data_IF_285829938222
#
_entry.id   IF_285829938222
#
_cell.length_a   1.000
_cell.length_b   1.000
_cell.length_c   1.000
_cell.angle_alpha   90.00
_cell.angle_beta   90.00
_cell.angle_gamma   90.00
#
_symmetry.space_group_name_H-M   'P 1'
#
loop_
_entity.id
_entity.type
_entity.pdbx_description
1 polymer ?
#
# COMPACT_ATOMS: atom_id res chain seq x y z
N UNK A 1 44.23 -36.07 -56.44
CA UNK A 1 44.38 -34.88 -56.59
C UNK A 1 43.62 -33.41 -57.12
N UNK A 2 43.96 -32.40 -56.50
CA UNK A 2 43.39 -30.98 -56.51
C UNK A 2 42.36 -30.61 -57.48
N UNK A 3 41.51 -29.82 -56.93
CA UNK A 3 41.26 -28.89 -56.86
C UNK A 3 41.25 -27.94 -58.64
N UNK A 4 40.08 -27.17 -58.59
CA UNK A 4 39.34 -25.84 -59.38
C UNK A 4 37.94 -25.59 -58.75
N UNK A 5 37.67 -24.63 -57.76
CA UNK A 5 36.24 -23.52 -58.13
C UNK A 5 36.64 -22.40 -58.53
N UNK A 6 35.03 -21.59 -58.32
CA UNK A 6 34.68 -20.51 -57.86
C UNK A 6 34.07 -20.17 -58.91
N UNK A 7 32.12 -19.82 -57.82
CA UNK A 7 31.33 -18.64 -57.48
C UNK A 7 30.41 -18.52 -58.75
N UNK A 8 29.00 -18.24 -57.99
CA UNK A 8 28.07 -17.37 -57.98
C UNK A 8 27.35 -16.55 -59.21
N UNK A 9 26.18 -16.11 -58.55
CA UNK A 9 24.96 -15.08 -58.90
C UNK A 9 24.05 -15.41 -58.27
N UNK A 10 24.02 -15.06 -57.05
CA UNK A 10 23.21 -14.05 -56.11
C UNK A 10 21.95 -13.32 -56.92
N UNK A 11 20.85 -13.72 -56.21
CA UNK A 11 19.60 -13.40 -55.98
C UNK A 11 19.26 -12.19 -55.62
N UNK A 12 18.62 -11.52 -56.13
CA UNK A 12 17.92 -9.89 -56.07
C UNK A 12 17.33 -9.39 -54.89
N UNK A 13 18.04 -8.99 -53.98
CA UNK A 13 17.00 -8.26 -52.95
C UNK A 13 15.87 -7.20 -53.30
N UNK A 14 14.67 -7.50 -52.65
CA UNK A 14 13.55 -6.64 -52.70
C UNK A 14 13.76 -6.06 -51.86
N UNK A 15 13.94 -4.98 -51.90
CA UNK A 15 14.15 -3.34 -50.88
C UNK A 15 13.10 -2.53 -51.31
N UNK A 16 11.91 -2.36 -50.92
CA UNK A 16 10.68 -1.21 -51.17
C UNK A 16 9.64 -1.37 -50.05
N UNK A 17 10.34 -0.65 -48.58
CA UNK A 17 9.29 -0.47 -47.99
C UNK A 17 8.44 0.97 -48.45
N UNK A 18 7.54 0.92 -49.46
CA UNK A 18 6.76 1.61 -49.27
C UNK A 18 5.82 1.81 -48.78
N UNK A 19 5.58 3.32 -48.42
CA UNK A 19 5.18 4.41 -47.18
C UNK A 19 3.50 4.27 -46.80
N UNK A 20 3.11 3.78 -47.56
CA UNK A 20 1.51 3.46 -47.75
C UNK A 20 1.08 2.26 -46.49
N UNK A 21 1.63 1.62 -45.55
CA UNK A 21 1.16 1.05 -43.88
C UNK A 21 1.04 2.19 -43.17
N UNK A 22 1.22 3.05 -42.87
CA UNK A 22 1.01 4.05 -41.82
C UNK A 22 -0.46 4.98 -41.85
N UNK A 23 -1.76 4.55 -43.35
CA UNK A 23 -2.33 5.04 -43.08
C UNK A 23 -3.62 3.61 -42.94
N UNK A 24 -2.57 2.91 -43.25
CA UNK A 24 -4.34 1.52 -42.74
C UNK A 24 -4.38 1.40 -41.35
N UNK A 25 -3.69 2.34 -40.50
CA UNK A 25 -3.50 1.46 -38.96
C UNK A 25 -4.63 2.19 -38.04
N UNK A 26 -5.06 3.10 -38.74
CA UNK A 26 -6.53 4.21 -38.33
C UNK A 26 -8.39 4.06 -38.46
N UNK A 27 -8.55 2.89 -39.02
CA UNK A 27 -9.71 2.76 -39.20
C UNK A 27 -10.56 2.37 -38.06
N UNK A 28 -11.12 3.19 -37.65
CA UNK A 28 -12.04 2.59 -35.95
C UNK A 28 -12.88 1.30 -36.33
N UNK A 29 -12.10 0.35 -35.97
CA UNK A 29 -12.40 -1.11 -36.27
C UNK A 29 -13.76 -1.39 -35.48
N UNK A 30 -14.55 -0.08 -34.19
CA UNK A 30 -15.58 0.17 -33.76
C UNK A 30 -16.40 0.15 -34.26
N UNK A 31 -16.71 0.65 -35.08
CA UNK A 31 -18.06 1.98 -36.54
C UNK A 31 -18.34 0.34 -36.94
N UNK A 32 -17.45 0.05 -37.76
CA UNK A 32 -17.69 -1.02 -38.90
C UNK A 32 -18.37 -2.80 -38.33
N UNK A 33 -17.94 -3.04 -36.84
CA UNK A 33 -18.24 -3.82 -36.41
C UNK A 33 -20.05 -3.63 -35.77
N UNK A 34 -20.62 -2.46 -35.53
CA UNK A 34 -21.53 -2.44 -35.30
C UNK A 34 -22.16 -2.40 -33.53
N UNK A 35 -20.70 -2.20 -32.77
CA UNK A 35 -20.93 -2.50 -31.44
C UNK A 35 -21.00 -1.26 -31.08
N UNK A 36 -22.64 -1.25 -31.39
CA UNK A 36 -23.33 -0.13 -29.91
C UNK A 36 -22.94 -0.65 -28.80
N UNK A 37 -21.92 0.72 -28.00
CA UNK A 37 -21.92 0.41 -26.65
C UNK A 37 -20.01 -0.03 -27.03
N UNK A 38 -19.46 0.53 -26.56
CA UNK A 38 -17.81 0.56 -26.64
C UNK A 38 -17.41 0.00 -25.01
N UNK A 39 -17.59 -1.28 -25.25
CA UNK A 39 -16.96 -2.46 -24.17
C UNK A 39 -15.78 -2.02 -24.19
N UNK A 40 -14.90 -1.01 -23.52
CA UNK A 40 -13.41 -0.94 -22.95
C UNK A 40 -12.85 -2.50 -22.47
N UNK A 41 -12.22 -2.93 -23.48
CA UNK A 41 -11.57 -4.64 -23.05
C UNK A 41 -10.57 -4.28 -21.75
N UNK A 42 -10.96 -4.90 -20.72
CA UNK A 42 -9.74 -4.54 -19.70
C UNK A 42 -8.05 -5.03 -20.35
N UNK A 43 -7.57 -4.08 -20.33
CA UNK A 43 -5.71 -4.36 -21.08
C UNK A 43 -5.53 -4.00 -22.04
N UNK A 44 -6.86 -4.38 -23.29
CA UNK A 44 -6.68 -4.51 -24.59
C UNK A 44 -6.29 -2.65 -25.28
N UNK A 45 -7.26 -1.70 -24.46
CA UNK A 45 -7.16 -0.38 -24.77
C UNK A 45 -6.91 1.06 -23.80
N UNK A 46 -6.07 0.08 -22.56
CA UNK A 46 -6.16 1.29 -21.60
C UNK A 46 -4.95 1.70 -21.88
N UNK A 47 -5.09 3.07 -21.82
CA UNK A 47 -3.92 3.91 -21.11
C UNK A 47 -3.27 3.59 -19.83
N UNK A 48 -2.18 3.39 -19.34
CA UNK A 48 -1.36 3.58 -18.30
C UNK A 48 -1.41 4.70 -17.83
N UNK A 49 -2.24 4.89 -16.92
CA UNK A 49 -2.75 6.56 -16.13
C UNK A 49 -2.56 6.51 -14.61
N UNK A 50 -2.88 5.05 -14.09
CA UNK A 50 -3.12 4.93 -12.64
C UNK A 50 -1.78 4.75 -12.00
N UNK A 51 -0.97 4.13 -13.05
CA UNK A 51 0.54 3.91 -12.38
C UNK A 51 1.64 5.27 -12.37
N UNK A 52 1.14 6.11 -13.31
CA UNK A 52 2.01 7.23 -13.13
C UNK A 52 1.31 8.52 -11.91
N UNK A 53 0.12 8.48 -11.88
CA UNK A 53 -0.55 9.26 -10.63
C UNK A 53 -0.65 8.70 -9.44
N UNK A 54 0.00 7.18 -9.26
CA UNK A 54 0.58 6.69 -7.64
C UNK A 54 2.01 7.17 -8.03
N UNK A 55 3.01 6.74 -8.70
CA UNK A 55 4.24 7.62 -8.96
C UNK A 55 3.90 9.06 -8.07
N UNK A 56 3.25 9.92 -9.00
CA UNK A 56 3.04 11.38 -8.80
C UNK A 56 2.83 11.93 -7.26
N UNK A 57 1.50 10.64 -6.56
CA UNK A 57 1.20 10.74 -5.19
C UNK A 57 2.43 10.64 -4.62
N UNK A 58 2.89 9.82 -4.78
CA UNK A 58 4.33 8.69 -3.75
C UNK A 58 5.42 10.16 -3.73
N UNK A 59 5.60 10.58 -4.81
CA UNK A 59 7.07 12.07 -5.14
C UNK A 59 6.13 13.24 -3.83
N UNK A 60 4.88 13.56 -4.81
CA UNK A 60 3.74 14.70 -3.74
C UNK A 60 4.68 14.46 -2.93
N UNK A 61 4.06 13.36 -2.08
CA UNK A 61 3.46 13.11 -0.28
C UNK A 61 4.90 13.26 0.04
N UNK A 62 6.36 12.99 -0.48
CA UNK A 62 7.55 12.72 -0.11
C UNK A 62 7.70 14.41 0.17
N UNK A 63 7.86 15.04 -0.78
CA UNK A 63 7.98 16.35 -1.30
C UNK A 63 7.57 17.00 0.05
N UNK A 64 5.71 17.00 0.15
CA UNK A 64 5.74 18.04 1.27
C UNK A 64 6.16 17.53 2.39
N UNK A 65 6.58 16.14 3.10
CA UNK A 65 7.51 16.24 4.06
C UNK A 65 8.39 16.61 4.32
N UNK A 66 9.72 16.70 2.92
CA UNK A 66 10.57 17.34 3.30
C UNK A 66 10.49 18.86 2.98
N UNK A 67 9.37 19.33 2.82
CA UNK A 67 9.08 21.04 2.75
C UNK A 67 8.80 21.41 4.30
N UNK A 68 8.06 20.19 5.25
CA UNK A 68 8.08 20.34 6.77
C UNK A 68 8.99 20.21 7.29
N UNK A 69 9.38 19.20 7.41
CA UNK A 69 10.48 18.43 7.95
C UNK A 69 11.92 19.29 8.05
N UNK A 70 11.88 19.95 6.66
CA UNK A 70 13.50 20.21 6.29
C UNK A 70 13.98 19.16 5.22
N UNK A 71 14.60 19.82 4.38
CA UNK A 71 15.55 18.65 3.54
C UNK A 71 16.18 17.40 3.79
N UNK A 72 16.08 16.11 3.66
CA UNK A 72 16.41 15.29 3.84
C UNK A 72 16.83 14.80 5.49
N UNK A 73 14.98 15.59 6.29
CA UNK A 73 14.75 15.18 7.46
C UNK A 73 14.44 13.43 7.62
N UNK A 74 14.86 12.73 8.17
CA UNK A 74 14.36 11.51 8.80
C UNK A 74 13.43 10.96 9.73
N UNK A 75 13.13 12.17 10.49
CA UNK A 75 12.29 12.01 11.52
C UNK A 75 11.19 10.93 11.61
N UNK A 76 11.12 9.39 12.47
CA UNK A 76 10.02 8.88 12.17
C UNK A 76 8.45 9.65 12.85
N UNK A 77 9.13 10.48 13.91
CA UNK A 77 8.00 11.11 14.53
C UNK A 77 6.99 11.85 13.64
N UNK A 78 8.04 12.93 12.65
CA UNK A 78 7.26 13.19 11.19
C UNK A 78 6.63 12.34 10.68
N UNK A 79 6.88 11.20 10.39
CA UNK A 79 6.41 10.05 9.22
C UNK A 79 4.95 9.79 10.30
N UNK A 80 5.30 9.54 11.82
CA UNK A 80 3.85 9.24 12.42
C UNK A 80 2.91 10.53 12.63
N UNK A 81 3.15 11.81 12.32
CA UNK A 81 2.50 13.26 12.17
C UNK A 81 1.27 12.50 10.92
N UNK A 82 2.31 12.69 9.73
CA UNK A 82 1.43 11.90 8.42
C UNK A 82 0.78 10.96 8.22
N UNK A 83 0.97 10.17 8.79
CA UNK A 83 -0.01 8.91 8.97
C UNK A 83 0.80 7.58 8.48
N UNK A 84 2.27 7.35 9.12
CA UNK A 84 2.77 6.23 9.11
C UNK A 84 2.31 4.98 10.17
N UNK A 85 2.34 4.06 9.61
CA UNK A 85 1.77 2.94 10.68
C UNK A 85 3.01 2.76 11.72
N UNK A 86 1.55 2.52 12.63
CA UNK A 86 2.24 1.98 14.00
C UNK A 86 0.92 1.28 14.70
N UNK A 87 1.55 0.07 15.14
CA UNK A 87 0.28 -0.77 15.67
C UNK A 87 -0.85 -0.01 17.18
N UNK A 88 0.18 0.17 17.87
CA UNK A 88 -0.63 0.71 19.00
C UNK A 88 -1.71 1.87 18.75
N UNK A 89 -1.45 2.44 17.48
CA UNK A 89 -2.29 3.66 17.29
C UNK A 89 -3.36 3.34 16.37
N UNK A 90 -3.29 2.34 15.38
CA UNK A 90 -4.08 1.61 15.09
C UNK A 90 -4.62 0.86 15.89
N UNK A 91 -4.86 -0.07 16.79
CA UNK A 91 -5.71 -0.23 18.01
C UNK A 91 -6.65 0.61 18.78
N UNK A 92 -6.05 2.29 18.84
CA UNK A 92 -6.92 3.07 19.21
C UNK A 92 -7.87 3.57 18.19
N UNK A 93 -8.08 2.85 16.59
CA UNK A 93 -8.64 3.44 16.11
C UNK A 93 -8.18 4.06 14.94
N UNK A 94 -6.96 4.82 14.48
CA UNK A 94 -6.40 5.09 13.67
C UNK A 94 -6.30 4.17 12.38
N UNK A 95 -7.06 3.87 12.11
CA UNK A 95 -7.10 2.73 11.03
C UNK A 95 -6.95 3.24 10.01
N UNK A 96 -6.96 4.54 9.70
CA UNK A 96 -6.61 5.17 8.20
C UNK A 96 -5.31 5.32 8.07
N UNK A 97 -4.10 5.02 8.93
CA UNK A 97 -2.86 4.69 8.85
C UNK A 97 -2.59 3.33 7.84
N UNK A 98 -3.53 2.57 7.97
CA UNK A 98 -3.16 1.70 6.77
C UNK A 98 -3.45 2.01 5.41
N UNK A 99 -3.77 2.64 5.08
CA UNK A 99 -3.92 3.58 3.76
C UNK A 99 -2.80 4.67 3.20
N UNK A 100 -2.93 5.56 4.62
CA UNK A 100 -1.92 6.57 4.04
C UNK A 100 -0.17 6.29 4.41
N UNK A 101 0.44 5.44 4.93
CA UNK A 101 1.64 4.91 5.36
C UNK A 101 1.95 4.42 3.84
N UNK A 102 1.01 3.70 2.71
CA UNK A 102 1.10 3.06 1.74
C UNK A 102 2.02 4.34 0.51
N UNK A 103 1.70 5.79 0.95
CA UNK A 103 2.30 6.70 0.49
C UNK A 103 3.63 7.21 1.17
N UNK A 104 4.03 7.03 2.34
CA UNK A 104 4.96 7.71 2.87
C UNK A 104 6.21 6.87 2.38
N UNK A 105 7.20 7.72 2.89
CA UNK A 105 8.60 6.81 2.52
C UNK A 105 9.93 7.59 3.21
N UNK A 106 10.20 6.78 4.20
CA UNK A 106 11.19 7.09 5.11
C UNK A 106 12.72 7.85 4.80
N UNK A 107 13.15 7.62 3.15
CA UNK A 107 13.98 8.56 2.84
C UNK A 107 13.86 8.25 1.40
N UNK A 108 14.78 8.87 0.59
CA UNK A 108 15.08 9.23 -1.11
C UNK A 108 15.26 7.99 -1.56
N UNK A 109 16.06 6.99 -1.17
CA UNK A 109 16.30 5.33 -1.61
C UNK A 109 15.13 4.71 -1.81
N UNK A 110 14.55 5.00 -0.42
CA UNK A 110 13.00 4.21 -0.56
C UNK A 110 12.15 4.68 -1.38
N UNK A 111 11.96 5.62 -1.51
CA UNK A 111 11.41 6.36 -2.58
C UNK A 111 12.11 6.02 -3.95
N UNK A 112 13.21 6.20 -4.71
CA UNK A 112 13.35 5.44 -5.52
C UNK A 112 12.78 4.30 -5.90
N UNK A 113 13.58 3.17 -5.06
CA UNK A 113 13.05 1.84 -5.21
C UNK A 113 11.37 1.70 -5.62
N UNK A 114 11.17 2.06 -4.59
CA UNK A 114 9.30 1.63 -4.56
C UNK A 114 8.72 2.38 -6.01
N UNK A 115 9.03 4.05 -6.53
CA UNK A 115 8.36 4.21 -7.71
C UNK A 115 8.83 3.51 -9.19
N UNK A 116 10.68 3.12 -8.90
CA UNK A 116 11.25 2.25 -9.83
C UNK A 116 10.71 1.16 -9.96
N UNK A 117 9.71 0.51 -8.78
CA UNK A 117 9.42 -1.36 -8.79
C UNK A 117 7.77 -0.61 -9.81
N UNK A 118 6.81 0.29 -8.97
CA UNK A 118 6.11 0.74 -9.48
C UNK A 118 5.62 1.02 -10.79
N UNK A 119 6.86 1.75 -11.45
CA UNK A 119 7.29 2.42 -12.81
C UNK A 119 7.04 0.88 -13.62
N UNK A 120 7.90 0.04 -13.06
CA UNK A 120 8.05 -1.30 -14.01
C UNK A 120 6.97 -2.00 -14.06
N UNK A 121 6.09 -2.85 -12.70
CA UNK A 121 5.64 -3.72 -12.64
C UNK A 121 4.27 -3.01 -12.94
N UNK A 122 3.83 -1.95 -12.20
CA UNK A 122 2.84 -1.06 -12.27
C UNK A 122 1.96 -0.94 -13.74
N UNK A 123 2.93 -0.79 -14.94
CA UNK A 123 2.74 -0.57 -15.60
C UNK A 123 2.31 -2.37 -16.82
N UNK A 124 2.74 -2.84 -16.40
CA UNK A 124 2.55 -4.05 -16.76
C UNK A 124 1.05 -4.80 -16.39
N UNK A 125 0.88 -4.73 -15.02
CA UNK A 125 -0.54 -4.96 -14.59
C UNK A 125 -1.41 -4.08 -15.06
N UNK A 126 -1.14 -2.71 -14.97
CA UNK A 126 -2.17 -1.96 -15.51
C UNK A 126 -2.73 -2.09 -17.03
N UNK A 127 -1.42 -2.38 -17.65
CA UNK A 127 -1.66 -2.84 -19.15
C UNK A 127 -2.58 -3.88 -19.37
N UNK A 128 -2.47 -5.21 -18.50
CA UNK A 128 -2.85 -5.99 -18.75
C UNK A 128 -4.41 -6.38 -17.69
N UNK A 129 -4.32 -5.67 -16.49
CA UNK A 129 -5.74 -5.66 -16.15
C UNK A 129 -6.76 -4.77 -16.52
N UNK A 130 -6.20 -3.48 -16.68
CA UNK A 130 -7.21 -1.82 -17.00
C UNK A 130 -6.70 -1.24 -16.05
N UNK A 131 -6.89 0.08 -15.86
CA UNK A 131 -7.00 0.53 -14.71
C UNK A 131 -7.72 0.83 -13.45
N UNK A 132 -9.19 0.17 -13.30
CA UNK A 132 -10.13 0.06 -12.33
C UNK A 132 -9.29 -0.91 -11.69
N UNK A 133 -9.40 -2.23 -12.40
CA UNK A 133 -8.97 -3.56 -11.63
C UNK A 133 -7.55 -3.36 -11.20
N UNK A 134 -6.54 -2.52 -11.76
CA UNK A 134 -5.49 -2.29 -11.44
C UNK A 134 -5.52 -1.01 -10.05
N UNK A 135 -5.88 -0.50 -9.78
CA UNK A 135 -6.39 0.51 -8.61
C UNK A 135 -6.77 -0.47 -7.18
N UNK A 136 -7.58 -0.96 -7.76
CA UNK A 136 -8.47 -2.03 -6.32
C UNK A 136 -7.52 -3.23 -5.65
N UNK A 137 -6.67 -4.15 -7.18
CA UNK A 137 -5.39 -4.67 -7.05
C UNK A 137 -4.47 -3.58 -5.96
N UNK A 138 -4.02 -2.30 -6.22
CA UNK A 138 -2.87 -1.58 -5.74
C UNK A 138 -3.08 -1.46 -4.42
N UNK A 139 -4.20 -0.89 -4.28
CA UNK A 139 -5.00 -0.76 -2.66
C UNK A 139 -5.47 -1.44 -1.67
N UNK A 140 -5.76 -2.60 -2.36
CA UNK A 140 -6.60 -3.84 -1.20
C UNK A 140 -5.28 -4.60 -1.17
N UNK A 141 -4.01 -4.97 -1.71
CA UNK A 141 -3.09 -5.64 -1.24
C UNK A 141 -2.20 -4.51 -0.79
N UNK A 142 -2.12 -3.50 -1.22
CA UNK A 142 -1.62 -2.90 0.46
C UNK A 142 -1.78 -2.91 1.48
N UNK A 143 -3.58 -2.75 1.64
CA UNK A 143 -4.12 -2.52 2.83
C UNK A 143 -4.00 -3.93 3.32
N UNK A 144 -4.02 -5.13 2.13
CA UNK A 144 -3.76 -6.45 3.10
C UNK A 144 -2.30 -7.04 3.61
N UNK A 145 -1.20 -5.85 3.06
CA UNK A 145 0.28 -5.91 3.54
C UNK A 145 -0.23 -5.42 5.19
N UNK A 146 -0.33 -4.17 4.96
CA UNK A 146 -0.34 -3.19 6.32
C UNK A 146 -1.46 -4.02 7.05
N UNK A 147 -2.39 -4.61 6.71
CA UNK A 147 -3.35 -5.57 7.86
C UNK A 147 -2.27 -6.99 8.65
N UNK A 148 -1.79 -7.69 7.80
CA UNK A 148 -0.22 -8.47 8.03
C UNK A 148 0.67 -7.94 8.71
N UNK A 149 1.51 -6.68 8.88
CA UNK A 149 2.18 -5.96 9.31
C UNK A 149 1.47 -5.26 10.66
N UNK A 150 0.15 -5.28 10.71
CA UNK A 150 -0.65 -4.68 11.95
C UNK A 150 0.00 -6.16 12.80
N UNK A 151 -0.58 -6.88 12.43
CA UNK A 151 -1.13 -8.05 13.39
C UNK A 151 0.19 -8.54 13.78
N UNK A 152 1.24 -8.69 13.23
CA UNK A 152 2.85 -9.20 13.39
C UNK A 152 3.75 -8.35 13.91
N UNK A 153 4.28 -6.96 13.19
CA UNK A 153 4.95 -5.88 13.68
C UNK A 153 4.55 -5.01 14.33
N UNK A 154 3.72 -5.13 15.59
CA UNK A 154 2.53 -4.17 16.37
C UNK A 154 3.46 -2.93 16.78
N UNK A 155 5.25 -3.33 17.18
CA UNK A 155 5.51 -2.01 18.19
C UNK A 155 6.59 -1.37 16.76
N UNK A 156 6.57 -1.09 15.51
CA UNK A 156 7.75 -0.92 14.27
C UNK A 156 6.89 0.43 13.99
N UNK A 157 7.55 1.21 13.45
CA UNK A 157 6.98 2.46 12.73
C UNK A 157 6.84 1.99 10.92
N UNK A 158 5.86 1.56 10.09
CA UNK A 158 6.19 1.35 9.23
C UNK A 158 5.64 1.94 8.08
N UNK A 159 5.91 2.46 7.00
CA UNK A 159 5.46 3.15 5.96
C UNK A 159 6.28 2.41 4.36
N UNK A 160 5.97 3.02 3.59
CA UNK A 160 6.16 2.76 2.09
C UNK A 160 4.87 2.00 0.89
N UNK A 161 5.36 2.17 -0.43
CA UNK A 161 4.00 1.66 -1.17
C UNK A 161 4.71 0.16 -1.34
N UNK A 162 5.74 -0.37 -0.64
CA UNK A 162 6.05 -1.91 -0.76
C UNK A 162 5.29 -3.13 -0.69
N UNK A 163 4.40 -2.85 -0.16
CA UNK A 163 3.22 -3.82 0.41
C UNK A 163 2.04 -3.85 -0.64
N UNK A 164 1.98 -2.72 -1.60
CA UNK A 164 0.98 -2.67 -2.40
C UNK A 164 1.57 -3.48 -3.81
N UNK A 165 3.24 -2.77 -3.76
CA UNK A 165 3.69 -3.41 -5.05
C UNK A 165 4.17 -4.85 -5.13
N UNK A 166 4.69 -5.33 -3.87
CA UNK A 166 4.19 -6.91 -3.91
C UNK A 166 3.15 -7.56 -4.21
N UNK A 167 1.85 -6.87 -3.77
CA UNK A 167 0.79 -7.14 -4.18
C UNK A 167 0.84 -7.06 -6.06
N UNK A 168 1.27 -6.10 -6.85
CA UNK A 168 1.17 -6.24 -8.10
C UNK A 168 2.50 -7.63 -8.32
N UNK A 169 3.10 -7.84 -8.00
CA UNK A 169 3.82 -9.16 -8.38
C UNK A 169 3.18 -10.57 -8.08
N UNK A 170 2.29 -10.40 -7.21
CA UNK A 170 1.29 -11.36 -7.05
C UNK A 170 0.15 -11.56 -8.09
N UNK A 171 -0.53 -10.03 -8.34
CA UNK A 171 -1.77 -10.20 -9.23
C UNK A 171 -0.81 -10.56 -10.54
N UNK A 172 0.28 -10.63 -11.25
CA UNK A 172 1.13 -10.70 -12.36
C UNK A 172 1.44 -12.45 -11.77
N UNK A 173 1.48 -13.04 -10.80
CA UNK A 173 1.54 -14.05 -10.87
C UNK A 173 0.25 -14.82 -11.16
N UNK A 174 -0.53 -14.69 -10.62
CA UNK A 174 -2.11 -14.64 -10.68
C UNK A 174 -2.36 -15.11 -12.32
N UNK A 175 -2.09 -13.09 -12.85
CA UNK A 175 -2.48 -13.30 -14.44
C UNK A 175 -1.54 -14.77 -15.24
N UNK A 176 -0.49 -15.04 -15.09
CA UNK A 176 0.30 -15.87 -15.90
C UNK A 176 0.10 -17.17 -15.62
N UNK A 177 -0.69 -17.44 -14.70
CA UNK A 177 -1.33 -19.16 -13.82
C UNK A 177 -2.93 -18.68 -14.13
N UNK A 178 -3.57 -18.36 -14.88
CA UNK A 178 -4.42 -17.70 -15.25
C UNK A 178 -4.54 -18.30 -16.75
N UNK A 179 -3.49 -17.15 -17.67
CA UNK A 179 -3.60 -18.03 -18.82
C UNK A 179 -2.19 -18.60 -19.23
N UNK A 180 -2.01 -19.39 -18.54
CA UNK A 180 -0.69 -20.56 -18.49
C UNK A 180 -0.70 -21.44 -19.87
N UNK A 181 -1.98 -22.19 -19.95
CA UNK A 181 -2.15 -22.52 -21.67
C UNK A 181 -2.14 -21.85 -22.84
N UNK A 182 -2.44 -20.40 -22.92
CA UNK A 182 -2.28 -19.70 -23.62
C UNK A 182 -0.73 -19.26 -23.82
N UNK A 183 -0.79 -18.75 -22.88
CA UNK A 183 1.02 -18.14 -22.50
C UNK A 183 2.04 -19.25 -22.95
N UNK A 184 1.92 -20.38 -22.43
CA UNK A 184 2.74 -21.66 -23.02
C UNK A 184 3.88 -21.27 -22.40
N UNK A 185 5.26 -21.45 -22.28
CA UNK A 185 6.22 -21.46 -21.96
C UNK A 185 7.06 -20.03 -21.72
N UNK A 186 6.34 -18.94 -22.86
CA UNK A 186 6.73 -17.73 -22.21
C UNK A 186 6.31 -17.04 -20.91
N UNK A 187 4.52 -17.58 -20.57
CA UNK A 187 4.48 -17.61 -18.90
C UNK A 187 4.56 -17.76 -17.71
N UNK A 188 5.34 -19.22 -18.16
CA UNK A 188 6.02 -19.70 -17.41
C UNK A 188 7.23 -19.50 -17.03
N UNK A 189 8.06 -18.99 -17.87
CA UNK A 189 9.29 -17.64 -17.73
C UNK A 189 9.44 -16.55 -16.94
N UNK A 190 8.22 -15.81 -17.41
CA UNK A 190 7.22 -14.75 -16.45
C UNK A 190 7.16 -15.19 -15.30
N UNK A 191 6.62 -16.26 -14.55
CA UNK A 191 5.93 -16.63 -13.51
C UNK A 191 7.15 -16.74 -12.75
N UNK A 192 7.97 -17.70 -13.10
CA UNK A 192 9.05 -18.51 -12.38
C UNK A 192 10.23 -16.69 -12.56
N UNK A 193 10.17 -15.76 -13.33
CA UNK A 193 11.32 -14.73 -12.89
C UNK A 193 10.65 -14.10 -11.79
N UNK A 194 9.20 -13.85 -11.78
CA UNK A 194 8.33 -12.79 -10.85
C UNK A 194 8.41 -13.86 -9.51
N UNK A 195 8.61 -14.87 -9.33
CA UNK A 195 8.38 -15.91 -7.89
C UNK A 195 10.44 -15.44 -8.05
N UNK A 196 11.11 -15.92 -8.48
CA UNK A 196 12.54 -15.44 -7.97
C UNK A 196 12.90 -14.06 -7.50
N UNK A 197 12.11 -13.12 -7.99
CA UNK A 197 12.22 -11.56 -7.49
C UNK A 197 11.48 -11.10 -6.55
N UNK A 198 10.27 -11.89 -5.77
CA UNK A 198 9.83 -11.91 -4.83
C UNK A 198 10.24 -12.40 -3.77
N UNK A 199 10.96 -13.86 -3.95
CA UNK A 199 12.07 -14.60 -3.33
C UNK A 199 12.86 -13.30 -2.53
N UNK A 200 13.50 -13.23 -3.56
CA UNK A 200 15.04 -12.61 -3.66
C UNK A 200 14.47 -11.30 -2.63
N UNK A 201 13.11 -10.70 -3.07
CA UNK A 201 13.63 -9.34 -2.18
C UNK A 201 12.88 -9.79 -0.36
N UNK A 202 12.38 -10.41 -0.64
CA UNK A 202 11.69 -11.16 1.02
C UNK A 202 12.87 -11.91 1.80
N UNK A 203 14.18 -12.77 1.30
CA UNK A 203 15.34 -12.86 1.76
C UNK A 203 16.24 -11.54 1.71
N UNK A 204 15.99 -10.84 1.52
CA UNK A 204 16.67 -9.35 1.43
C UNK A 204 15.72 -8.75 2.99
N UNK A 205 14.61 -8.88 2.62
CA UNK A 205 14.29 -8.35 3.80
C UNK A 205 14.58 -8.94 5.42
N UNK A 206 14.49 -10.28 5.29
CA UNK A 206 15.09 -11.11 6.46
C UNK A 206 16.51 -10.50 6.91
N UNK A 207 17.34 -9.75 6.03
CA UNK A 207 18.71 -9.66 6.33
C UNK A 207 18.92 -8.51 6.17
N UNK A 208 18.34 -7.15 6.29
CA UNK A 208 18.39 -5.99 6.51
C UNK A 208 17.14 -5.64 7.25
N UNK A 209 17.77 -4.97 8.24
CA UNK A 209 16.82 -4.68 9.29
C UNK A 209 15.93 -3.22 9.08
N UNK A 210 14.60 -3.14 9.20
CA UNK A 210 13.59 -2.17 9.47
C UNK A 210 12.93 -1.86 7.82
N UNK A 211 12.90 -3.53 7.29
CA UNK A 211 12.28 -3.71 6.05
C UNK A 211 10.75 -5.00 6.28
N UNK A 212 9.64 -4.30 6.33
CA UNK A 212 8.62 -4.88 6.68
C UNK A 212 8.30 -6.26 6.20
N UNK A 213 8.72 -7.60 6.27
CA UNK A 213 8.69 -8.59 5.70
C UNK A 213 7.11 -8.57 5.78
N UNK A 214 6.34 -8.61 7.01
CA UNK A 214 5.17 -9.01 6.71
C UNK A 214 4.13 -8.10 5.94
N UNK A 215 4.40 -7.16 5.94
CA UNK A 215 3.91 -6.25 4.87
C UNK A 215 3.72 -6.49 3.26
N UNK A 216 5.48 -7.08 3.02
CA UNK A 216 5.64 -8.20 1.50
C UNK A 216 4.96 -9.01 1.62
N UNK A 217 4.40 -9.63 2.43
CA UNK A 217 3.65 -11.14 2.28
C UNK A 217 3.05 -11.22 2.16
N UNK A 218 1.98 -10.29 3.45
CA UNK A 218 0.40 -9.92 3.02
C UNK A 218 -0.28 -9.38 1.33
N UNK A 219 1.04 -7.99 1.13
CA UNK A 219 0.75 -7.42 -0.03
C UNK A 219 0.56 -8.88 -1.15
N UNK A 220 1.50 -9.44 -1.38
CA UNK A 220 1.86 -10.35 -2.25
C UNK A 220 0.85 -11.62 -2.58
N UNK A 221 0.84 -11.98 -1.61
CA UNK A 221 -0.90 -12.68 -0.73
C UNK A 221 -2.28 -12.16 -1.38
N UNK A 222 -2.47 -11.14 -0.86
CA UNK A 222 -3.77 -10.25 -1.42
C UNK A 222 -3.99 -9.97 -2.79
N UNK A 223 -2.22 -9.56 -3.33
CA UNK A 223 -2.63 -8.70 -4.76
C UNK A 223 -2.81 -10.37 -5.70
N UNK A 224 -2.20 -11.76 -5.18
CA UNK A 224 -2.65 -12.85 -5.82
C UNK A 224 -3.68 -13.20 -5.50
N UNK A 225 -4.49 -13.13 -4.70
CA UNK A 225 -6.33 -13.46 -4.50
C UNK A 225 -6.90 -12.43 -5.54
N UNK A 226 -6.71 -11.43 -5.26
CA UNK A 226 -7.73 -10.63 -5.72
C UNK A 226 -7.19 -10.41 -7.41
N UNK A 227 -5.47 -10.54 -7.66
CA UNK A 227 -5.60 -11.14 -9.15
C UNK A 227 -6.24 -12.08 -9.97
N UNK A 228 -5.92 -13.35 -8.70
CA UNK A 228 -7.15 -14.73 -9.34
C UNK A 228 -8.67 -14.47 -10.00
N UNK A 229 -9.11 -13.58 -8.67
CA UNK A 229 -10.49 -13.14 -9.26
C UNK A 229 -10.93 -11.95 -10.32
N UNK A 230 -9.98 -11.14 -10.43
CA UNK A 230 -10.05 -9.77 -11.42
C UNK A 230 -9.31 -10.08 -12.81
N UNK A 231 -8.39 -11.44 -13.20
CA UNK A 231 -7.54 -11.99 -14.38
C UNK A 231 -8.70 -11.82 -15.11
N UNK A 232 -8.34 -11.03 -16.03
CA UNK A 232 -9.31 -10.90 -17.61
C UNK A 232 -9.68 -12.41 -17.79
N UNK A 233 -10.36 -12.52 -18.22
CA UNK A 233 -10.68 -14.20 -19.23
C UNK A 233 -11.56 -13.86 -20.36
N UNK A 234 -11.14 -13.75 -21.28
CA UNK A 234 -12.13 -13.55 -22.72
C UNK A 234 -12.13 -14.94 -23.46
N UNK A 235 -13.36 -15.05 -24.14
CA UNK A 235 -13.58 -16.15 -25.07
C UNK A 235 -14.38 -15.65 -26.28
N UNK A 236 -13.93 -16.39 -27.57
CA UNK A 236 -14.86 -15.79 -28.64
C UNK A 236 -16.04 -16.35 -28.71
N UNK A 237 -17.50 -15.70 -28.86
CA UNK A 237 -18.37 -16.42 -29.14
C UNK A 237 -19.54 -15.71 -30.65
N UNK A 238 -19.39 -16.71 -31.46
CA UNK A 238 -19.85 -16.63 -32.82
C UNK A 238 -21.17 -16.17 -32.52
N UNK A 239 -21.80 -15.04 -33.02
CA UNK A 239 -23.22 -14.62 -33.01
C UNK A 239 -23.72 -14.56 -34.80
N UNK A 240 -24.84 -15.63 -35.34
CA UNK A 240 -25.33 -15.71 -36.30
C UNK A 240 -26.06 -14.47 -36.39
N UNK A 241 -26.43 -13.74 -36.97
CA UNK A 241 -26.69 -11.85 -37.58
C UNK A 241 -27.25 -12.33 -39.29
N UNK A 242 -28.40 -11.67 -39.36
CA UNK A 242 -28.63 -11.25 -40.92
C UNK A 242 -28.54 -10.85 -41.93
N UNK A 243 -26.71 -10.55 -41.52
CA UNK A 243 -25.57 -10.23 -42.09
C UNK A 243 -24.29 -11.12 -42.57
N UNK A 244 -24.39 -12.11 -41.54
CA UNK A 244 -23.27 -12.86 -41.32
C UNK A 244 -23.04 -13.78 -40.44
N UNK A 245 -22.34 -14.29 -39.92
CA UNK A 245 -21.83 -14.62 -38.24
C UNK A 245 -20.66 -13.81 -37.94
N UNK A 246 -20.91 -12.86 -37.09
CA UNK A 246 -19.89 -11.89 -36.35
C UNK A 246 -19.41 -12.96 -34.86
N UNK A 247 -17.77 -11.89 -34.88
CA UNK A 247 -16.67 -12.74 -33.44
C UNK A 247 -17.70 -11.44 -32.55
N UNK A 248 -18.10 -11.63 -31.34
CA UNK A 248 -17.84 -11.29 -30.50
C UNK A 248 -17.39 -11.78 -29.00
N UNK A 249 -16.40 -10.87 -28.64
CA UNK A 249 -15.10 -11.33 -27.17
C UNK A 249 -16.67 -11.16 -25.92
N UNK A 250 -16.21 -12.41 -25.55
CA UNK A 250 -17.52 -12.10 -24.26
C UNK A 250 -16.78 -12.38 -22.80
N UNK A 251 -16.51 -12.18 -22.04
CA UNK A 251 -15.89 -12.29 -20.30
C UNK A 251 -16.51 -13.61 -19.98
N UNK A 252 -15.65 -14.65 -19.73
CA UNK A 252 -15.81 -16.30 -19.24
C UNK A 252 -16.95 -15.99 -17.83
N UNK A 253 -16.78 -15.51 -17.25
CA UNK A 253 -17.04 -15.43 -15.08
C UNK A 253 -17.76 -14.29 -15.87
N UNK A 254 -19.24 -13.96 -15.12
CA UNK A 254 -20.02 -12.83 -15.41
C UNK A 254 -19.33 -11.59 -14.47
N UNK A 255 -18.86 -10.60 -14.83
CA UNK A 255 -18.52 -9.23 -13.78
C UNK A 255 -18.91 -9.13 -12.61
N UNK A 256 -20.03 -9.44 -12.65
CA UNK A 256 -20.31 -9.03 -11.09
C UNK A 256 -19.92 -10.77 -10.01
N UNK A 257 -19.51 -11.51 -10.44
CA UNK A 257 -19.28 -12.88 -9.44
C UNK A 257 -17.75 -12.45 -8.88
N UNK A 258 -17.10 -11.79 -10.48
CA UNK A 258 -15.68 -11.61 -9.62
C UNK A 258 -15.48 -10.33 -8.45
N UNK A 259 -16.42 -9.19 -8.81
CA UNK A 259 -16.66 -8.50 -7.61
C UNK A 259 -16.71 -8.30 -6.70
N UNK A 260 -17.84 -9.57 -6.71
CA UNK A 260 -18.58 -9.93 -5.18
C UNK A 260 -17.20 -11.09 -4.50
N UNK A 261 -16.44 -11.70 -5.01
CA UNK A 261 -14.74 -12.22 -4.55
C UNK A 261 -14.27 -10.94 -3.93
N UNK A 262 -14.37 -9.82 -4.50
CA UNK A 262 -13.31 -8.73 -4.20
C UNK A 262 -14.06 -7.81 -2.96
N UNK A 263 -15.36 -8.29 -3.01
CA UNK A 263 -15.92 -7.49 -1.26
C UNK A 263 -15.69 -8.44 -0.59
N UNK A 264 -16.04 -9.75 -0.88
CA UNK A 264 -15.67 -10.95 0.03
C UNK A 264 -14.45 -10.58 1.04
N UNK A 265 -13.08 -10.39 -0.18
CA UNK A 265 -11.88 -10.47 0.49
C UNK A 265 -12.00 -9.23 1.29
N UNK A 266 -12.43 -7.64 0.83
CA UNK A 266 -12.84 -6.48 1.73
C UNK A 266 -13.30 -6.61 3.05
N UNK A 267 -14.01 -7.42 2.98
CA UNK A 267 -15.03 -7.89 4.33
C UNK A 267 -14.21 -8.48 4.90
N UNK A 268 -13.53 -9.88 4.25
CA UNK A 268 -12.22 -10.85 5.39
C UNK A 268 -11.23 -9.25 6.04
N UNK A 269 -11.04 -8.77 5.14
CA UNK A 269 -9.57 -7.77 5.05
C UNK A 269 -10.07 -6.93 6.56
N UNK A 270 -11.11 -6.50 6.47
CA UNK A 270 -11.77 -5.52 7.60
C UNK A 270 -11.80 -6.10 8.72
N UNK A 271 -12.71 -7.38 8.90
CA UNK A 271 -12.57 -8.10 9.93
C UNK A 271 -10.96 -8.69 10.93
N UNK A 272 -10.50 -8.93 9.20
CA UNK A 272 -8.82 -9.39 10.21
C UNK A 272 -8.15 -7.89 11.13
N UNK A 273 -8.27 -6.56 10.10
CA UNK A 273 -8.05 -5.89 10.71
C UNK A 273 -8.75 -5.61 12.10
N UNK A 274 -9.98 -5.85 12.32
CA UNK A 274 -10.53 -5.57 13.31
C UNK A 274 -10.07 -6.63 14.88
N UNK A 275 -9.80 -7.69 14.42
CA UNK A 275 -9.53 -8.66 15.22
C UNK A 275 -8.02 -8.57 15.69
N UNK A 276 -6.80 -7.72 14.89
CA UNK A 276 -5.75 -7.71 15.05
C UNK A 276 -5.78 -6.77 16.46
N UNK A 277 -6.78 -5.86 16.14
CA UNK A 277 -6.24 -4.77 17.62
C UNK A 277 -6.94 -5.27 18.69
N UNK A 278 -7.97 -6.40 18.76
CA UNK A 278 -8.35 -7.04 20.16
C UNK A 278 -6.94 -7.40 21.14
N UNK A 279 -6.16 -7.59 20.57
CA UNK A 279 -4.88 -8.68 21.35
C UNK A 279 -3.85 -7.22 21.60
N UNK A 280 -4.05 -5.71 22.26
CA UNK A 280 -3.50 -5.12 23.10
C UNK A 280 -3.96 -5.06 24.63
N UNK A 281 -2.84 -4.90 25.44
CA UNK A 281 -3.01 -5.17 26.66
C UNK A 281 -4.08 -3.94 27.02
N UNK A 282 -4.41 -3.72 28.42
CA UNK A 282 -4.81 -2.45 28.80
C UNK A 282 -3.65 -1.51 29.50
N UNK A 283 -2.35 -2.23 29.83
CA UNK A 283 -1.06 -1.45 30.02
C UNK A 283 -0.78 -0.66 28.40
N UNK A 284 -0.69 -1.49 27.40
CA UNK A 284 -0.23 -0.96 26.05
C UNK A 284 -1.69 0.22 25.26
N UNK A 285 -2.39 -0.15 25.30
CA UNK A 285 -3.76 0.75 25.22
C UNK A 285 -3.64 2.19 26.08
N UNK A 286 -3.31 1.99 27.63
CA UNK A 286 -3.06 3.23 28.34
C UNK A 286 -1.34 4.11 27.54
N UNK A 287 -0.40 3.24 27.90
CA UNK A 287 0.35 4.15 26.76
C UNK A 287 0.10 5.02 25.29
N UNK A 288 -0.52 4.23 24.72
CA UNK A 288 -1.12 4.92 23.07
C UNK A 288 -1.93 5.68 23.86
N UNK A 289 -2.57 5.78 24.47
CA UNK A 289 -3.83 7.12 24.95
C UNK A 289 -2.64 8.48 25.20
N UNK A 290 -1.48 8.20 26.29
CA UNK A 290 -0.45 9.34 26.51
C UNK A 290 -0.19 9.43 25.35
N UNK A 291 0.19 8.68 24.67
CA UNK A 291 1.15 9.49 23.41
C UNK A 291 0.18 10.23 22.47
N UNK A 292 -1.03 9.83 22.19
CA UNK A 292 -2.26 10.87 21.18
C UNK A 292 -2.66 11.68 22.04
N UNK A 293 -2.12 11.83 23.64
CA UNK A 293 -3.10 13.19 24.55
C UNK A 293 -1.57 13.93 24.46
N UNK A 294 -0.59 13.46 24.23
CA UNK A 294 0.92 14.51 24.24
C UNK A 294 0.70 14.93 22.59
N UNK A 295 0.43 14.52 21.90
CA UNK A 295 0.43 14.79 20.14
C UNK A 295 -0.58 15.77 20.51
N UNK A 296 -1.83 15.47 20.57
CA UNK A 296 -2.81 16.91 20.46
C UNK A 296 -2.35 17.70 21.14
N UNK A 297 -1.99 17.72 22.46
CA UNK A 297 -1.58 19.02 22.80
C UNK A 297 -0.23 19.76 22.37
N UNK A 298 0.76 19.10 22.05
CA UNK A 298 1.76 20.16 20.90
C UNK A 298 0.78 20.78 19.78
N UNK A 299 -0.56 19.90 19.05
CA UNK A 299 -1.02 20.28 18.05
C UNK A 299 -2.42 21.61 18.79
N UNK A 300 -1.96 21.51 20.22
CA UNK A 300 -2.93 22.84 20.89
C UNK A 300 -4.53 22.67 21.15
N UNK A 301 -4.63 21.12 21.10
CA UNK A 301 -6.06 20.46 20.96
C UNK A 301 -5.99 20.06 22.64
N UNK A 302 -6.18 20.66 23.58
CA UNK A 302 -6.31 20.62 25.12
C UNK A 302 -7.25 19.65 25.60
N UNK A 303 -8.47 19.87 24.57
CA UNK A 303 -9.99 19.25 25.53
C UNK A 303 -9.79 17.67 24.65
N UNK A 304 -9.33 17.57 23.61
CA UNK A 304 -9.14 16.18 23.12
C UNK A 304 -7.84 15.29 23.82
N UNK A 305 -7.02 16.51 24.13
CA UNK A 305 -5.64 15.51 24.58
C UNK A 305 -6.45 15.10 26.24
N UNK A 306 -7.37 15.94 26.78
CA UNK A 306 -7.00 15.41 27.97
C UNK A 306 -8.57 14.39 27.91
N UNK A 307 -9.32 14.34 27.22
CA UNK A 307 -9.99 12.80 27.08
C UNK A 307 -9.57 11.70 26.73
N UNK A 308 -8.01 11.52 26.07
CA UNK A 308 -6.91 10.35 26.16
C UNK A 308 -6.66 10.23 26.92
N UNK A 309 -5.98 11.79 27.66
CA UNK A 309 -5.35 11.60 28.87
C UNK A 309 -6.07 10.70 30.30
N UNK A 310 -7.05 10.98 30.10
CA UNK A 310 -8.50 10.33 31.30
C UNK A 310 -8.17 9.03 30.94
N UNK A 311 -8.57 8.94 29.47
CA UNK A 311 -8.68 7.18 29.03
C UNK A 311 -7.50 6.30 29.59
N UNK A 312 -6.38 6.75 29.25
CA UNK A 312 -5.26 6.19 29.50
C UNK A 312 -4.54 5.66 31.29
N UNK A 313 -5.29 6.59 32.29
CA UNK A 313 -5.81 6.28 33.52
C UNK A 313 -6.94 5.54 33.79
N UNK A 314 -7.57 5.41 33.19
CA UNK A 314 -8.80 4.61 32.92
C UNK A 314 -8.82 3.21 33.14
N UNK A 315 -7.86 3.06 31.84
CA UNK A 315 -7.01 1.58 31.18
C UNK A 315 -5.92 1.05 32.42
N UNK A 316 -4.99 2.21 33.09
CA UNK A 316 -3.78 1.84 33.57
C UNK A 316 -3.87 2.43 34.54
N UNK A 317 -4.40 2.87 36.34
CA UNK A 317 -4.14 3.15 37.05
C UNK A 317 -2.45 3.11 37.52
N UNK A 318 -1.99 2.23 36.83
CA UNK A 318 -0.45 2.10 37.49
C UNK A 318 0.96 2.90 36.19
N UNK A 319 0.32 3.24 35.32
CA UNK A 319 0.60 4.24 34.23
C UNK A 319 0.86 5.64 34.81
N UNK A 320 2.16 5.84 35.34
CA UNK A 320 2.91 7.47 35.16
C UNK A 320 2.88 8.56 34.66
N UNK A 321 2.98 8.13 33.50
CA UNK A 321 3.11 8.90 32.02
C UNK A 321 1.91 9.19 31.69
N UNK A 322 0.96 8.61 32.10
CA UNK A 322 -0.35 9.11 31.85
C UNK A 322 -1.08 9.89 32.69
N UNK A 323 -0.66 9.78 34.09
CA UNK A 323 -1.11 11.03 35.56
C UNK A 323 -0.10 12.11 34.51
N UNK A 324 1.43 12.43 34.73
CA UNK A 324 1.92 13.12 34.47
C UNK A 324 1.43 13.98 32.95
N UNK A 325 1.01 13.50 31.87
CA UNK A 325 0.40 13.99 30.80
C UNK A 325 -1.17 14.80 31.45
N UNK A 326 -1.94 13.81 31.68
CA UNK A 326 -3.15 14.65 32.57
C UNK A 326 -2.28 15.58 33.21
N UNK A 327 -2.14 15.53 34.16
CA UNK A 327 -1.60 16.81 34.75
C UNK A 327 -1.03 17.85 34.48
N UNK A 328 0.14 17.86 33.56
CA UNK A 328 0.27 18.76 32.52
C UNK A 328 -0.61 19.64 31.49
N UNK A 329 -2.01 18.85 31.21
CA UNK A 329 -3.19 19.76 30.57
C UNK A 329 -3.97 19.83 31.44
N UNK A 330 -4.26 19.35 32.76
CA UNK A 330 -4.92 20.42 34.02
C UNK A 330 -4.09 21.80 34.30
N UNK A 331 -2.64 21.70 34.36
CA UNK A 331 -1.76 23.29 34.74
C UNK A 331 -2.22 24.04 33.53
N UNK A 332 -2.44 23.54 32.36
CA UNK A 332 -2.93 24.57 31.04
C UNK A 332 -4.13 25.25 31.50
N UNK A 333 -5.30 24.53 31.84
CA UNK A 333 -6.40 24.76 32.13
C UNK A 333 -6.57 25.42 33.71
N UNK A 334 -5.48 26.30 34.17
CA UNK A 334 -5.66 26.66 35.51
C UNK A 334 -6.56 25.42 36.82
N UNK A 335 -6.30 24.11 36.51
CA UNK A 335 -6.94 23.54 37.30
C UNK A 335 -5.09 22.86 38.58
N UNK A 336 -5.17 23.96 39.10
CA UNK A 336 -3.81 23.92 39.84
C UNK A 336 -3.75 22.62 40.97
N UNK A 337 -4.94 22.55 41.99
CA UNK A 337 -4.96 21.65 42.89
C UNK A 337 -4.53 20.19 42.08
N UNK A 338 -5.35 19.43 41.29
CA UNK A 338 -5.86 18.68 40.12
C UNK A 338 -4.33 18.03 39.62
N UNK A 339 -3.89 19.37 38.69
CA UNK A 339 -2.46 19.18 38.35
C UNK A 339 -1.24 18.74 39.42
N UNK A 340 -1.36 19.29 41.37
CA UNK A 340 -0.75 18.61 42.06
C UNK A 340 -0.97 17.14 42.10
N UNK A 341 -2.02 17.39 42.27
CA UNK A 341 -2.77 15.43 42.53
C UNK A 341 -1.77 14.50 41.23
N UNK A 342 -1.96 15.05 40.18
CA UNK A 342 -1.53 13.83 39.11
C UNK A 342 0.05 13.84 38.80
N UNK A 343 0.96 15.32 38.83
CA UNK A 343 2.31 14.95 39.04
C UNK A 343 2.69 14.08 40.02
N UNK A 344 1.56 14.39 41.93
CA UNK A 344 2.49 13.57 42.53
C UNK A 344 1.82 12.17 42.79
N UNK A 345 0.69 11.42 42.10
CA UNK A 345 0.69 10.24 41.28
C UNK A 345 2.02 9.85 40.77
N UNK A 346 1.86 10.61 39.36
CA UNK A 346 3.12 10.53 38.41
C UNK A 346 4.44 9.91 39.22
N UNK A 347 4.69 10.46 40.01
CA UNK A 347 5.94 10.66 40.86
C UNK A 347 6.28 8.96 41.46
N UNK A 348 5.20 8.54 41.70
CA UNK A 348 5.03 6.92 42.61
C UNK A 348 4.90 5.91 41.73
N UNK A 349 4.46 6.12 40.27
CA UNK A 349 4.06 5.25 39.64
C UNK A 349 5.09 5.14 38.51
N UNK A 350 5.28 3.62 38.01
CA UNK A 350 6.26 3.44 36.81
C UNK A 350 5.78 3.95 35.93
N UNK A 351 6.71 4.61 34.50
CA UNK A 351 6.63 4.89 33.40
C UNK A 351 7.52 6.46 33.13
N UNK A 352 7.47 7.12 34.25
CA UNK A 352 7.90 8.34 33.62
C UNK A 352 9.74 8.40 33.31
N UNK A 353 9.91 9.18 32.10
CA UNK A 353 11.62 9.45 31.59
C UNK A 353 12.14 10.64 32.82
N UNK A 354 13.22 10.39 32.35
CA UNK A 354 13.98 11.55 33.52
C UNK A 354 13.53 13.06 33.88
N UNK A 355 13.19 13.05 32.31
CA UNK A 355 12.75 14.80 32.08
C UNK A 355 11.66 14.95 32.55
N UNK A 356 10.25 14.03 32.28
CA UNK A 356 9.09 14.10 32.76
C UNK A 356 9.46 14.28 34.62
N UNK A 357 10.05 13.44 35.17
CA UNK A 357 10.38 13.61 36.37
C UNK A 357 10.84 14.42 36.91
N UNK A 358 11.61 15.41 36.06
CA UNK A 358 12.61 16.25 36.83
C UNK A 358 11.03 17.90 36.79
N UNK A 359 10.51 17.71 35.33
CA UNK A 359 9.40 18.78 35.29
C UNK A 359 8.53 18.74 36.41
N UNK A 360 8.16 17.47 36.60
CA UNK A 360 6.90 17.35 37.35
C UNK A 360 7.45 17.96 38.72
N UNK A 361 8.53 17.01 39.54
CA UNK A 361 9.67 17.86 40.72
C UNK A 361 9.35 19.35 40.73
N UNK A 362 9.57 20.17 39.46
CA UNK A 362 9.96 21.34 39.32
C UNK A 362 8.28 22.04 39.50
N UNK A 363 6.89 21.65 38.42
CA UNK A 363 5.97 22.33 39.39
C UNK A 363 5.31 22.01 40.99
N UNK A 364 5.55 20.77 41.12
CA UNK A 364 5.42 20.51 42.62
C UNK A 364 6.41 22.05 43.47
N UNK A 365 7.09 22.09 43.45
CA UNK A 365 8.02 22.94 44.46
C UNK A 365 7.83 24.23 43.58
N UNK A 366 6.99 24.88 42.84
CA UNK A 366 7.04 26.12 42.39
C UNK A 366 6.48 26.79 43.57
N UNK A 367 6.21 28.05 44.04
CA UNK A 367 5.48 29.14 44.77
C UNK A 367 4.21 29.41 43.64
N UNK A 368 3.23 29.33 44.12
CA UNK A 368 1.90 29.59 43.20
C UNK A 368 1.57 30.53 43.54
#
# INVERSE_FOLDING_TARGET
>A
MERRGIAARQGRTMNRFDQDDEQFQREDWTEQAGIGVGLTLPGADSVVVITWLFLAINVGVWLVIQLVGGLFNQDEDLLLRFGAMFGPLIAIGEYWRLFTAMFLHANIFHLLFNCLALFIFGRLVEGVYGNVRFTVIYLLAGLAGGALSYMFNKSAISVGASGAIFGILGALAAYFIVHRDTLGEMGRRNLTGIATIAAINLAIGLLIPNIDNWAHFGGLAGGFVIGLALAPRYMYEFVETPFGTRRRIVALLPLGARWLAVLAFAAFLAAFIWYSGTDVSDTQQSQIFVVRAERLLQDGDTVGALQHAERAVELDSLNGSAYYTRGKIMAIHGATDQALSDFSASLRLPGLTGAQREDAIKFIASPR
#
